data_IF_575610206491
#
_entry.id   IF_575610206491
#
_cell.length_a   1.000
_cell.length_b   1.000
_cell.length_c   1.000
_cell.angle_alpha   90.00
_cell.angle_beta   90.00
_cell.angle_gamma   90.00
#
_symmetry.space_group_name_H-M   'P 1'
#
loop_
_entity.id
_entity.type
_entity.pdbx_description
1 polymer ?
#
# COMPACT_ATOMS: atom_id res chain seq x y z
N UNK A 1 -39.35 -25.03 19.18
CA UNK A 1 -38.98 -26.41 19.19
C UNK A 1 -39.08 -26.28 17.51
N UNK A 2 -37.89 -25.44 16.84
CA UNK A 2 -37.58 -25.47 15.57
C UNK A 2 -37.03 -25.88 14.78
N UNK A 3 -35.65 -26.43 15.89
CA UNK A 3 -34.30 -26.20 14.89
C UNK A 3 -33.58 -27.93 14.95
N UNK A 4 -34.53 -29.02 15.66
CA UNK A 4 -34.20 -30.17 15.73
C UNK A 4 -34.70 -30.41 14.21
N UNK A 5 -35.57 -30.45 13.09
CA UNK A 5 -35.62 -30.48 11.98
C UNK A 5 -35.07 -30.18 10.97
N UNK A 6 -33.75 -29.98 10.97
CA UNK A 6 -33.11 -29.38 9.71
C UNK A 6 -31.68 -30.47 10.41
N UNK A 7 -31.16 -30.88 10.95
CA UNK A 7 -29.87 -32.25 11.13
C UNK A 7 -30.72 -33.47 10.89
N UNK A 8 -31.93 -33.83 10.94
CA UNK A 8 -32.42 -34.95 10.47
C UNK A 8 -32.69 -35.37 8.78
N UNK A 9 -32.33 -33.96 8.46
CA UNK A 9 -32.53 -34.48 6.67
C UNK A 9 -31.53 -34.51 6.18
N UNK A 10 -30.33 -34.17 6.58
CA UNK A 10 -28.79 -34.23 5.77
C UNK A 10 -28.53 -35.80 6.00
N UNK A 11 -29.04 -36.62 6.83
CA UNK A 11 -28.50 -37.88 6.67
C UNK A 11 -29.61 -38.84 5.76
N UNK A 12 -30.58 -38.70 5.89
CA UNK A 12 -31.59 -39.20 4.84
C UNK A 12 -31.26 -39.62 3.10
N UNK A 13 -30.28 -38.48 2.40
CA UNK A 13 -30.16 -38.49 1.10
C UNK A 13 -29.52 -40.10 1.09
N UNK A 14 -30.14 -40.66 -0.25
CA UNK A 14 -29.60 -41.66 -1.09
C UNK A 14 -27.87 -41.29 -1.46
N UNK A 15 -27.24 -42.64 -0.92
CA UNK A 15 -25.80 -42.55 -1.48
C UNK A 15 -25.83 -41.61 -2.79
N UNK A 16 -26.72 -42.27 -3.89
CA UNK A 16 -26.40 -41.71 -5.38
C UNK A 16 -26.58 -40.16 -5.55
N UNK A 17 -27.61 -39.67 -4.62
CA UNK A 17 -27.81 -37.92 -4.04
C UNK A 17 -26.56 -37.53 -4.06
N UNK A 18 -25.73 -38.12 -3.24
CA UNK A 18 -24.67 -37.18 -1.94
C UNK A 18 -23.94 -37.35 -3.08
N UNK A 19 -23.43 -37.92 -4.08
CA UNK A 19 -22.68 -38.61 -5.11
C UNK A 19 -22.70 -37.68 -6.31
N UNK A 20 -24.19 -37.67 -6.77
CA UNK A 20 -24.38 -36.53 -7.68
C UNK A 20 -24.21 -35.02 -7.38
N UNK A 21 -24.58 -34.59 -6.02
CA UNK A 21 -24.50 -33.17 -5.73
C UNK A 21 -22.54 -32.80 -5.53
N UNK A 22 -22.09 -33.82 -5.30
CA UNK A 22 -20.27 -33.35 -5.45
C UNK A 22 -19.98 -33.86 -6.51
N UNK A 23 -20.41 -33.91 -7.31
CA UNK A 23 -19.93 -33.89 -8.72
C UNK A 23 -20.88 -32.90 -9.48
N UNK A 24 -21.84 -32.88 -9.35
CA UNK A 24 -22.45 -31.49 -9.80
C UNK A 24 -21.72 -30.00 -8.95
N UNK A 25 -21.40 -30.19 -7.64
CA UNK A 25 -20.20 -29.10 -6.96
C UNK A 25 -18.41 -29.05 -7.79
N UNK A 26 -18.48 -29.98 -8.32
CA UNK A 26 -17.00 -30.35 -8.63
C UNK A 26 -16.92 -29.67 -10.37
N UNK A 27 -17.99 -30.06 -10.96
CA UNK A 27 -18.51 -29.19 -12.53
C UNK A 27 -18.36 -27.95 -12.36
N UNK A 28 -18.75 -27.34 -11.46
CA UNK A 28 -19.28 -25.79 -11.21
C UNK A 28 -18.17 -25.84 -10.81
N UNK A 29 -17.49 -26.28 -9.77
CA UNK A 29 -15.85 -24.89 -9.43
C UNK A 29 -14.95 -25.61 -10.47
N UNK A 30 -15.05 -26.51 -11.51
CA UNK A 30 -14.21 -26.46 -12.82
C UNK A 30 -14.71 -25.92 -13.82
N UNK A 31 -15.91 -25.61 -14.10
CA UNK A 31 -16.07 -24.77 -14.87
C UNK A 31 -15.93 -23.71 -14.62
N UNK A 32 -15.72 -22.35 -13.05
CA UNK A 32 -15.59 -21.50 -13.06
C UNK A 32 -14.10 -21.38 -13.11
N UNK A 33 -13.14 -22.37 -12.43
CA UNK A 33 -11.30 -22.03 -12.73
C UNK A 33 -11.26 -22.08 -14.38
N UNK A 34 -12.16 -22.85 -15.24
CA UNK A 34 -12.06 -22.63 -16.64
C UNK A 34 -11.97 -21.52 -16.66
N UNK A 35 -13.57 -20.67 -16.37
CA UNK A 35 -13.42 -19.56 -17.02
C UNK A 35 -12.37 -18.30 -16.38
N UNK A 36 -11.86 -18.39 -15.32
CA UNK A 36 -11.02 -17.77 -14.92
C UNK A 36 -9.98 -17.94 -15.30
N UNK A 37 -9.49 -19.04 -15.79
CA UNK A 37 -7.63 -19.26 -16.19
C UNK A 37 -8.23 -18.57 -17.74
N UNK A 38 -8.93 -18.53 -18.46
CA UNK A 38 -9.39 -18.09 -19.95
C UNK A 38 -8.81 -16.59 -19.64
N UNK A 39 -9.71 -15.60 -18.50
CA UNK A 39 -9.88 -14.55 -18.44
C UNK A 39 -8.06 -14.25 -17.97
N UNK A 40 -7.59 -15.09 -16.90
CA UNK A 40 -6.01 -14.59 -16.55
C UNK A 40 -5.04 -14.61 -17.74
N UNK A 41 -5.67 -16.02 -18.99
CA UNK A 41 -4.61 -16.14 -19.95
C UNK A 41 -4.77 -14.75 -20.92
N UNK A 42 -5.90 -14.26 -21.35
CA UNK A 42 -6.04 -12.74 -21.90
C UNK A 42 -5.32 -12.09 -21.02
N UNK A 43 -5.59 -11.78 -19.83
CA UNK A 43 -4.82 -10.78 -18.66
C UNK A 43 -3.16 -10.62 -19.43
N UNK A 44 -2.79 -11.90 -19.13
CA UNK A 44 -1.08 -12.13 -19.22
C UNK A 44 -0.43 -11.87 -20.70
N UNK A 45 -1.61 -12.01 -21.80
CA UNK A 45 -1.39 -11.37 -22.83
C UNK A 45 -1.32 -10.01 -23.14
N UNK A 46 -2.55 -9.24 -22.76
CA UNK A 46 -2.78 -7.71 -22.19
C UNK A 46 -1.24 -7.17 -21.39
N UNK A 47 -1.05 -8.04 -20.15
CA UNK A 47 0.01 -7.56 -19.63
C UNK A 47 1.38 -6.63 -20.24
N UNK A 48 1.89 -7.34 -20.88
CA UNK A 48 3.01 -6.09 -21.94
C UNK A 48 2.36 -4.90 -22.04
N UNK A 49 1.20 -5.03 -22.58
CA UNK A 49 0.81 -3.98 -22.92
C UNK A 49 0.44 -2.70 -22.00
N UNK A 50 -0.37 -3.84 -20.61
CA UNK A 50 -0.17 -2.44 -19.45
C UNK A 50 0.90 -1.76 -18.78
N UNK A 51 2.14 -2.91 -19.15
CA UNK A 51 3.86 -2.49 -18.47
C UNK A 51 4.14 -1.63 -19.66
N UNK A 52 4.02 -1.40 -21.01
CA UNK A 52 4.21 0.04 -22.04
C UNK A 52 3.05 0.99 -21.85
N UNK A 53 1.86 0.77 -21.16
CA UNK A 53 1.19 1.83 -20.64
C UNK A 53 1.80 2.84 -19.23
N UNK A 54 2.02 2.02 -18.46
CA UNK A 54 2.76 2.25 -16.89
C UNK A 54 4.27 2.84 -17.25
N UNK A 55 5.14 2.44 -18.33
CA UNK A 55 6.29 3.09 -19.12
C UNK A 55 5.75 4.94 -19.52
N UNK A 56 4.90 4.57 -20.43
CA UNK A 56 4.52 5.73 -20.71
C UNK A 56 4.00 7.29 -20.27
N UNK A 57 3.19 6.48 -18.74
CA UNK A 57 2.68 7.53 -17.99
C UNK A 57 3.40 7.75 -16.88
N UNK A 58 4.39 6.98 -16.02
CA UNK A 58 5.45 7.47 -15.22
C UNK A 58 6.57 6.48 -15.40
N UNK A 59 7.60 6.71 -16.00
CA UNK A 59 8.82 5.46 -16.36
C UNK A 59 9.40 5.24 -14.47
N UNK A 60 9.66 6.09 -14.14
CA UNK A 60 10.00 5.68 -12.48
C UNK A 60 9.54 4.43 -11.63
N UNK A 61 8.29 4.29 -12.01
CA UNK A 61 7.69 3.26 -11.29
C UNK A 61 7.97 2.36 -11.55
N UNK A 62 8.47 1.68 -12.74
CA UNK A 62 8.71 0.26 -13.33
C UNK A 62 9.93 0.29 -13.09
N UNK A 63 11.09 1.35 -12.96
CA UNK A 63 12.49 1.27 -12.23
C UNK A 63 12.50 1.24 -10.86
N UNK A 64 11.51 1.57 -10.04
CA UNK A 64 11.37 1.55 -8.63
C UNK A 64 10.85 0.20 -8.57
N UNK A 65 10.30 -0.49 -9.10
CA UNK A 65 9.36 -1.79 -9.24
C UNK A 65 10.61 -2.74 -9.19
N UNK A 66 11.70 -3.04 -10.21
CA UNK A 66 12.73 -3.40 -10.95
C UNK A 66 13.95 -3.19 -9.48
N UNK A 67 14.38 -2.26 -8.78
CA UNK A 67 15.44 -2.03 -7.96
C UNK A 67 14.74 -2.84 -6.44
N UNK A 68 13.02 -2.99 -6.55
CA UNK A 68 12.73 -3.74 -5.44
C UNK A 68 12.73 -5.17 -5.62
N UNK A 69 12.64 -5.94 -6.60
CA UNK A 69 13.50 -6.62 -6.99
C UNK A 69 14.97 -7.58 -7.04
N UNK A 70 15.61 -6.48 -7.18
CA UNK A 70 16.86 -6.31 -7.28
C UNK A 70 17.42 -6.56 -5.66
N UNK A 71 16.67 -5.64 -5.07
CA UNK A 71 17.20 -5.47 -3.41
C UNK A 71 16.73 -7.14 -2.89
N UNK A 72 15.17 -7.82 -3.28
CA UNK A 72 15.48 -8.94 -2.40
C UNK A 72 16.15 -9.97 -2.72
N UNK A 73 16.95 -10.17 -3.76
CA UNK A 73 18.18 -10.60 -4.01
C UNK A 73 19.36 -10.47 -3.55
N UNK A 74 19.49 -9.08 -2.83
CA UNK A 74 20.41 -8.90 -1.90
C UNK A 74 20.18 -9.56 -0.97
N UNK A 75 19.09 -9.13 0.03
CA UNK A 75 18.94 -9.64 1.54
C UNK A 75 18.83 -11.03 1.44
N UNK A 76 18.30 -11.82 0.41
CA UNK A 76 17.95 -12.94 0.82
C UNK A 76 17.63 -14.11 -0.90
N UNK A 77 19.13 -15.17 -1.23
CA UNK A 77 18.70 -15.26 -2.73
C UNK A 77 17.47 -16.25 -2.83
N UNK A 78 16.96 -17.37 -1.49
CA UNK A 78 15.79 -17.66 -1.86
C UNK A 78 14.31 -16.84 -1.74
N UNK A 79 14.50 -15.56 -0.85
CA UNK A 79 13.85 -14.61 -0.74
C UNK A 79 13.23 -13.88 -2.24
N UNK A 80 14.44 -13.61 -2.51
CA UNK A 80 14.57 -12.81 -4.26
C UNK A 80 13.85 -14.28 -5.21
N UNK A 81 14.42 -15.29 -5.09
CA UNK A 81 13.81 -15.96 -5.78
C UNK A 81 12.30 -16.63 -5.93
N UNK A 82 11.60 -16.54 -4.35
CA UNK A 82 10.13 -16.80 -4.15
C UNK A 82 9.31 -15.19 -5.06
N UNK A 83 10.32 -13.98 -4.44
CA UNK A 83 9.48 -12.79 -4.83
C UNK A 83 9.31 -12.88 -5.96
N UNK A 84 10.59 -13.04 -7.01
CA UNK A 84 10.93 -12.64 -8.45
C UNK A 84 9.21 -14.36 -9.21
N UNK A 85 9.28 -15.55 -8.53
CA UNK A 85 8.32 -16.42 -8.45
C UNK A 85 6.90 -15.65 -8.75
N UNK A 86 6.69 -15.60 -7.57
CA UNK A 86 5.29 -14.36 -7.13
C UNK A 86 5.07 -13.79 -8.34
N UNK A 87 5.98 -12.82 -9.14
CA UNK A 87 6.01 -11.71 -9.31
C UNK A 87 5.54 -12.35 -11.06
N UNK A 88 5.97 -12.81 -11.69
CA UNK A 88 6.19 -14.07 -12.86
C UNK A 88 4.70 -14.69 -13.41
N UNK A 89 3.97 -15.40 -11.97
CA UNK A 89 2.64 -15.72 -11.89
C UNK A 89 1.96 -15.00 -11.73
N UNK A 90 2.16 -13.91 -11.03
CA UNK A 90 1.41 -12.51 -10.61
C UNK A 90 1.42 -11.22 -11.68
N UNK A 91 1.92 -11.64 -12.53
CA UNK A 91 2.49 -10.70 -13.70
C UNK A 91 0.74 -9.82 -13.98
N UNK A 92 0.03 -10.33 -14.73
CA UNK A 92 -1.22 -9.65 -14.92
C UNK A 92 -1.41 -8.50 -14.10
N UNK A 93 -1.83 -8.98 -12.89
CA UNK A 93 -2.05 -8.22 -11.76
C UNK A 93 -0.99 -7.46 -11.15
N UNK A 94 0.24 -7.72 -11.31
CA UNK A 94 1.41 -6.64 -10.95
C UNK A 94 1.53 -5.32 -12.39
N UNK A 95 0.80 -5.80 -13.13
CA UNK A 95 1.35 -4.40 -14.45
C UNK A 95 0.07 -3.85 -14.24
N UNK A 96 -1.11 -4.63 -13.83
CA UNK A 96 -2.68 -3.46 -13.53
C UNK A 96 -1.91 -2.43 -12.08
N UNK A 97 -1.05 -3.18 -11.49
CA UNK A 97 -1.04 -2.21 -9.95
C UNK A 97 -0.12 -0.92 -11.08
N UNK A 98 1.08 -1.58 -11.41
CA UNK A 98 2.03 -0.69 -11.81
C UNK A 98 1.10 0.58 -12.63
N UNK A 99 0.52 0.16 -13.64
CA UNK A 99 -0.34 1.18 -14.55
C UNK A 99 -1.19 2.60 -13.40
N UNK A 100 -1.88 1.76 -12.08
CA UNK A 100 -2.66 2.43 -11.24
C UNK A 100 -1.30 2.91 -10.73
N UNK A 101 -0.87 2.38 -9.93
CA UNK A 101 0.54 3.05 -9.34
C UNK A 101 1.01 4.18 -10.56
N UNK A 102 1.25 4.74 -11.46
CA UNK A 102 1.95 5.04 -12.69
C UNK A 102 0.80 6.39 -12.74
N UNK A 103 -0.36 6.16 -13.11
CA UNK A 103 -1.20 6.87 -13.33
C UNK A 103 -1.89 7.73 -11.78
N UNK A 104 -1.47 7.28 -10.55
CA UNK A 104 -1.62 8.11 -9.23
C UNK A 104 -0.69 8.94 -9.03
N UNK A 105 0.46 8.60 -9.36
CA UNK A 105 1.90 9.54 -9.27
C UNK A 105 2.00 10.53 -10.29
N UNK A 106 1.76 10.42 -11.87
CA UNK A 106 1.34 11.32 -12.41
C UNK A 106 -0.15 12.23 -11.90
N UNK A 107 -1.12 12.11 -11.17
CA UNK A 107 -2.11 12.65 -10.86
C UNK A 107 -1.82 13.45 -9.63
N UNK A 108 -1.67 13.06 -8.24
CA UNK A 108 -1.02 13.37 -7.41
C UNK A 108 0.37 13.88 -6.82
N UNK A 109 1.31 12.99 -7.84
CA UNK A 109 2.79 13.03 -7.45
C UNK A 109 3.25 14.29 -8.04
N UNK A 110 2.56 15.38 -8.47
CA UNK A 110 3.14 16.45 -8.59
C UNK A 110 2.77 17.67 -7.21
N UNK A 111 1.98 17.20 -6.47
CA UNK A 111 1.89 17.70 -5.08
C UNK A 111 3.42 17.28 -3.99
N UNK A 112 3.76 16.19 -4.81
CA UNK A 112 4.90 15.70 -4.27
C UNK A 112 6.48 16.21 -4.63
N UNK A 113 6.46 16.98 -5.48
CA UNK A 113 8.22 17.66 -6.12
C UNK A 113 9.15 17.31 -5.58
N UNK A 114 9.60 16.99 -4.27
CA UNK A 114 10.29 16.83 -3.72
C UNK A 114 11.04 15.87 -3.17
N UNK A 115 10.00 14.44 -3.57
CA UNK A 115 10.64 13.28 -2.64
C UNK A 115 11.36 12.26 -3.62
N UNK A 116 12.46 12.66 -4.32
CA UNK A 116 13.63 12.05 -4.30
C UNK A 116 14.15 11.35 -3.45
N UNK A 117 13.69 9.72 -3.01
CA UNK A 117 13.95 9.37 -2.08
C UNK A 117 16.03 8.90 -1.84
N UNK A 118 16.40 9.53 -2.75
CA UNK A 118 17.83 9.35 -3.00
C UNK A 118 18.63 10.69 -2.36
N UNK A 119 17.91 11.87 -1.79
CA UNK A 119 18.68 13.04 -1.43
C UNK A 119 18.03 13.22 0.44
N UNK A 120 17.54 12.58 0.81
CA UNK A 120 17.54 12.62 2.37
C UNK A 120 18.88 12.13 3.21
N UNK A 121 20.08 12.54 2.75
CA UNK A 121 20.89 12.52 3.32
C UNK A 121 21.86 13.94 3.91
N UNK A 122 21.73 14.59 2.96
CA UNK A 122 22.01 16.26 2.61
C UNK A 122 21.43 17.16 2.06
N UNK A 123 20.12 17.02 1.97
CA UNK A 123 19.55 18.21 1.98
C UNK A 123 19.24 19.58 2.77
N UNK A 124 20.16 20.19 2.84
CA UNK A 124 20.27 21.24 4.17
C UNK A 124 19.20 21.86 3.39
N UNK A 125 18.37 22.33 4.73
CA UNK A 125 17.41 23.33 4.87
C UNK A 125 17.98 24.70 4.58
N UNK A 126 17.94 25.64 3.89
CA UNK A 126 17.87 26.75 3.18
C UNK A 126 17.28 27.25 4.87
N UNK A 127 17.50 28.00 5.88
CA UNK A 127 17.02 28.69 6.84
C UNK A 127 17.02 29.91 6.40
N UNK A 128 15.52 30.44 5.88
CA UNK A 128 15.21 31.96 5.55
C UNK A 128 15.99 32.81 7.05
N UNK A 129 17.35 33.24 6.51
CA UNK A 129 17.41 34.14 7.39
C UNK A 129 16.19 35.28 7.49
N UNK A 130 16.10 35.42 8.81
CA UNK A 130 15.11 36.63 8.99
C UNK A 130 16.13 37.96 9.05
N UNK A 131 16.26 38.51 8.18
CA UNK A 131 16.78 40.08 8.45
C UNK A 131 15.89 40.39 9.98
N UNK A 132 17.08 40.88 10.69
CA UNK A 132 17.32 41.45 12.01
C UNK A 132 16.62 42.74 12.57
N UNK A 133 16.02 43.45 11.38
CA UNK A 133 15.68 44.55 11.11
C UNK A 133 14.09 44.82 10.76
N UNK A 134 12.98 44.07 11.38
CA UNK A 134 11.50 44.94 11.52
C UNK A 134 10.83 44.32 13.23
N UNK A 135 10.97 45.24 14.21
CA UNK A 135 10.11 45.13 15.17
C UNK A 135 10.23 43.96 15.83
N UNK A 136 11.30 44.05 16.63
CA UNK A 136 11.34 43.49 17.85
C UNK A 136 9.99 43.85 18.95
N UNK A 137 8.85 44.01 18.60
CA UNK A 137 8.14 44.31 20.12
C UNK A 137 6.65 44.40 20.79
N UNK A 138 6.13 42.87 20.05
CA UNK A 138 5.14 42.20 20.68
C UNK A 138 5.32 40.76 20.49
N UNK A 139 6.19 40.31 21.32
CA UNK A 139 6.18 39.07 21.78
C UNK A 139 7.22 38.63 23.17
N UNK A 140 7.95 39.53 23.74
CA UNK A 140 8.42 39.52 24.66
C UNK A 140 7.77 39.70 26.08
N UNK A 141 6.03 40.40 25.96
CA UNK A 141 5.43 40.51 26.83
C UNK A 141 4.29 39.63 27.99
N UNK A 142 4.33 38.72 27.14
CA UNK A 142 3.20 37.63 27.48
C UNK A 142 4.08 36.65 28.39
N UNK A 143 5.85 36.63 28.40
CA UNK A 143 6.38 34.93 28.93
C UNK A 143 7.07 35.59 30.34
N UNK A 144 6.85 37.25 30.82
CA UNK A 144 7.70 37.63 31.62
C UNK A 144 6.27 37.84 32.87
N UNK A 145 5.20 37.70 32.49
CA UNK A 145 3.99 38.14 33.33
C UNK A 145 3.63 36.44 33.82
N UNK A 146 3.89 35.89 33.75
CA UNK A 146 3.74 34.48 33.93
C UNK A 146 5.18 33.82 35.32
N UNK A 147 5.97 34.24 34.70
CA UNK A 147 7.46 33.91 35.44
C UNK A 147 6.87 35.01 37.19
N UNK A 148 6.99 36.34 36.84
CA UNK A 148 6.66 37.29 38.13
C UNK A 148 5.95 36.55 39.07
N UNK A 149 4.48 35.97 38.61
CA UNK A 149 3.70 35.48 39.26
C UNK A 149 3.54 34.21 40.17
N UNK A 150 4.40 33.60 39.55
CA UNK A 150 4.75 32.40 40.32
C UNK A 150 5.68 32.29 41.14
N UNK A 151 7.07 33.28 40.92
CA UNK A 151 7.72 33.58 42.24
C UNK A 151 6.99 34.10 43.37
N UNK A 152 6.27 35.11 42.66
CA UNK A 152 5.45 35.59 44.09
C UNK A 152 4.77 34.43 44.91
N UNK A 153 4.22 33.71 44.72
CA UNK A 153 3.51 32.89 45.12
C UNK A 153 4.23 31.29 45.83
N UNK A 154 5.15 31.66 45.66
CA UNK A 154 6.42 30.83 46.68
C UNK A 154 7.15 31.36 47.94
N UNK A 155 6.85 32.53 47.60
CA UNK A 155 7.56 33.57 49.18
C UNK A 155 6.26 33.37 49.89
N UNK A 156 5.10 33.63 49.48
CA UNK A 156 4.17 33.86 50.88
C UNK A 156 3.78 32.21 51.32
N UNK A 157 4.61 30.97 51.16
CA UNK A 157 4.42 29.45 51.34
C UNK A 157 5.55 29.55 53.06
N UNK A 158 5.99 30.46 52.98
CA UNK A 158 6.96 30.79 53.83
C UNK A 158 7.36 31.86 55.31
N UNK A 159 6.47 32.48 55.10
CA UNK A 159 5.89 33.46 55.84
C UNK A 159 4.83 32.80 56.81
#
# INVERSE_FOLDING_TARGET
>A
MMYSNLYSNLNNRSLPQRIFGALMFIAIVTLFLYLFYQIYRLLFLLSPLFLFAAVLLFPKVLFDHLKSIGLAFKQNLVGGLTNLTIQIIGLPLVSIGLVFKAWAYRKFGQLQGTSNPSKSEDEFVSYEEVDSTTNNQSVQKTKSIEKEKAYSAYEDLFE
#
